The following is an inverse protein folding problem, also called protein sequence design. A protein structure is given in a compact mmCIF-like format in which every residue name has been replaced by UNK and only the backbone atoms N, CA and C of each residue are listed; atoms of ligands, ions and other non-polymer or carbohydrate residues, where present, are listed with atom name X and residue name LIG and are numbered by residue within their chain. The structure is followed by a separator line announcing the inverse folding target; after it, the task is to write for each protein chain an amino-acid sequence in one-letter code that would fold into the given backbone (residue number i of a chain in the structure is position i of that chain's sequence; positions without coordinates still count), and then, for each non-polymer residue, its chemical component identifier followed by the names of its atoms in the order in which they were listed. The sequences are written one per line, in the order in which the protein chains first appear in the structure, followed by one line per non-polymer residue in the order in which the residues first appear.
data_IF_605966422288
#
_entry.id   IF_605966422288
#
_cell.length_a   1.000
_cell.length_b   1.000
_cell.length_c   1.000
_cell.angle_alpha   90.00
_cell.angle_beta   90.00
_cell.angle_gamma   90.00
#
_symmetry.space_group_name_H-M   'P 1'
#
loop_
_entity.id
_entity.type
_entity.pdbx_description
1 polymer ?
#
# COMPACT_ATOMS: atom_id res chain seq x y z
N UNK A 1 -16.52 -14.15 -16.39
CA UNK A 1 -15.60 -13.09 -16.87
C UNK A 1 -14.60 -13.83 -17.97
N UNK A 2 -14.32 -13.37 -19.31
CA UNK A 2 -13.54 -14.38 -19.76
C UNK A 2 -11.69 -13.81 -19.48
N UNK A 3 -11.13 -14.43 -19.35
CA UNK A 3 -9.27 -14.52 -19.51
C UNK A 3 -9.08 -12.92 -20.10
N UNK A 4 -9.59 -13.15 -21.28
CA UNK A 4 -9.46 -11.69 -22.46
C UNK A 4 -9.36 -10.40 -21.36
N UNK A 5 -10.90 -10.31 -21.18
CA UNK A 5 -11.55 -9.10 -20.33
C UNK A 5 -10.67 -8.34 -18.66
N UNK A 6 -10.07 -9.74 -18.53
CA UNK A 6 -9.24 -9.88 -17.30
C UNK A 6 -8.02 -8.79 -17.58
N UNK A 7 -7.54 -9.46 -18.57
CA UNK A 7 -6.39 -8.94 -19.15
C UNK A 7 -6.63 -7.51 -19.13
N UNK A 8 -7.53 -6.92 -20.14
CA UNK A 8 -8.11 -5.44 -20.42
C UNK A 8 -8.19 -4.94 -19.21
N UNK A 9 -8.82 -5.27 -18.36
CA UNK A 9 -9.19 -4.63 -17.08
C UNK A 9 -7.84 -4.21 -16.21
N UNK A 10 -6.64 -5.26 -16.28
CA UNK A 10 -5.74 -4.96 -15.69
C UNK A 10 -4.81 -4.21 -16.43
N UNK A 11 -5.09 -4.01 -17.87
CA UNK A 11 -4.39 -2.99 -18.75
C UNK A 11 -4.56 -1.75 -18.44
N UNK A 12 -5.89 -1.79 -18.27
CA UNK A 12 -6.90 -0.50 -18.00
C UNK A 12 -6.39 0.41 -16.75
N UNK A 13 -6.39 -0.56 -15.62
CA UNK A 13 -5.67 0.21 -14.67
C UNK A 13 -4.15 1.12 -14.51
N UNK A 14 -3.13 -0.32 -15.39
CA UNK A 14 -1.87 0.38 -15.34
C UNK A 14 -1.82 1.72 -16.40
N UNK A 15 -2.82 1.64 -17.51
CA UNK A 15 -2.58 2.75 -18.15
C UNK A 15 -3.14 4.18 -17.75
N UNK A 16 -3.93 4.44 -16.63
CA UNK A 16 -4.58 5.14 -15.72
C UNK A 16 -5.95 5.47 -16.64
N UNK A 17 -6.51 4.63 -17.38
CA UNK A 17 -7.62 4.97 -17.87
C UNK A 17 -8.99 4.47 -16.86
N UNK A 18 -9.49 5.41 -15.71
CA UNK A 18 -10.78 5.44 -15.06
C UNK A 18 -11.84 5.06 -15.59
N UNK A 19 -11.90 5.74 -17.21
CA UNK A 19 -13.07 5.52 -17.86
C UNK A 19 -13.18 4.06 -17.73
N UNK A 20 -12.32 3.43 -18.44
CA UNK A 20 -12.38 2.22 -19.05
C UNK A 20 -12.50 0.98 -17.88
N UNK A 21 -11.89 1.32 -16.80
CA UNK A 21 -11.96 0.54 -15.38
C UNK A 21 -13.64 0.95 -14.95
N UNK A 22 -14.11 1.76 -15.02
CA UNK A 22 -15.71 2.31 -14.77
C UNK A 22 -16.65 1.23 -15.57
N UNK A 23 -16.66 1.53 -16.75
CA UNK A 23 -17.37 0.58 -17.82
C UNK A 23 -17.09 -0.66 -17.63
N UNK A 24 -15.96 -1.51 -17.22
CA UNK A 24 -15.49 -2.74 -16.79
C UNK A 24 -16.48 -3.60 -15.63
N UNK A 25 -16.02 -2.53 -14.55
CA UNK A 25 -16.83 -2.82 -13.03
C UNK A 25 -18.46 -2.68 -13.32
N UNK A 26 -18.74 -2.08 -13.44
CA UNK A 26 -20.17 -1.43 -14.25
C UNK A 26 -21.19 -2.44 -14.97
N UNK A 27 -20.46 -3.36 -15.90
CA UNK A 27 -20.70 -3.99 -16.93
C UNK A 27 -20.91 -5.51 -16.21
N UNK A 28 -19.82 -6.04 -15.01
CA UNK A 28 -19.34 -7.06 -14.15
C UNK A 28 -18.66 -6.11 -13.26
N UNK A 29 -19.59 -7.19 -11.89
CA UNK A 29 -19.09 -6.90 -10.87
C UNK A 29 -18.12 -7.54 -10.20
N UNK A 30 -18.19 -8.72 -10.79
CA UNK A 30 -16.53 -9.72 -10.66
C UNK A 30 -15.35 -9.24 -10.80
N UNK A 31 -14.70 -8.32 -11.75
CA UNK A 31 -13.68 -7.07 -11.90
C UNK A 31 -12.93 -7.02 -10.47
N UNK A 32 -14.17 -6.62 -9.40
CA UNK A 32 -13.63 -6.15 -8.29
C UNK A 32 -13.09 -7.42 -7.30
N UNK A 33 -12.89 -8.05 -7.73
CA UNK A 33 -12.94 -9.85 -6.92
C UNK A 33 -11.51 -10.43 -8.12
N UNK A 34 -11.70 -9.80 -9.36
CA UNK A 34 -10.19 -10.33 -10.10
C UNK A 34 -9.16 -10.39 -9.91
N UNK A 35 -7.71 -11.46 -10.23
CA UNK A 35 -6.77 -11.24 -9.63
C UNK A 35 -5.86 -11.74 -10.76
N UNK A 36 -5.24 -10.65 -11.20
CA UNK A 36 -3.79 -10.64 -12.73
C UNK A 36 -2.68 -11.95 -12.48
N UNK A 37 -3.13 -12.57 -13.67
CA UNK A 37 -2.08 -13.66 -14.22
C UNK A 37 -1.43 -13.29 -15.48
N UNK A 38 -1.22 -11.98 -15.83
CA UNK A 38 -0.77 -11.65 -17.10
C UNK A 38 0.47 -10.81 -16.80
N UNK A 39 1.43 -10.80 -17.95
CA UNK A 39 2.54 -9.79 -17.51
C UNK A 39 2.22 -7.96 -17.43
N UNK A 40 2.87 -7.40 -16.07
CA UNK A 40 4.44 -8.24 -15.76
C UNK A 40 3.93 -8.81 -14.50
N UNK A 41 4.88 -9.80 -14.43
CA UNK A 41 4.90 -11.61 -13.92
C UNK A 41 5.07 -10.53 -12.33
N UNK A 42 5.61 -9.60 -11.79
CA UNK A 42 5.07 -9.27 -10.58
C UNK A 42 4.08 -8.47 -10.15
N UNK A 43 3.02 -8.50 -10.76
CA UNK A 43 1.86 -8.40 -10.63
C UNK A 43 0.98 -9.44 -10.56
N UNK A 44 1.35 -10.90 -10.63
CA UNK A 44 0.64 -11.91 -10.79
C UNK A 44 -0.11 -12.54 -9.30
N UNK A 45 -1.20 -12.70 -9.51
CA UNK A 45 -1.87 -13.32 -8.28
C UNK A 45 -2.36 -11.69 -7.00
N UNK A 46 -2.18 -10.74 -7.74
CA UNK A 46 -2.29 -9.41 -7.24
C UNK A 46 -4.14 -9.02 -7.66
N UNK A 47 -4.59 -8.25 -7.06
CA UNK A 47 -6.03 -7.61 -6.98
C UNK A 47 -5.56 -6.29 -8.34
N UNK A 48 -7.36 -5.58 -8.41
CA UNK A 48 -6.81 -4.53 -9.13
C UNK A 48 -6.50 -3.68 -8.02
N UNK A 49 -6.97 -3.87 -6.68
CA UNK A 49 -6.66 -2.51 -5.60
C UNK A 49 -5.29 -2.13 -5.72
N UNK A 50 -4.68 -3.79 -5.27
CA UNK A 50 -3.23 -3.64 -5.43
C UNK A 50 -2.69 -3.21 -6.01
N UNK A 51 -3.03 -3.62 -7.59
CA UNK A 51 -2.36 -2.93 -8.84
C UNK A 51 -2.34 -1.45 -8.79
N UNK A 52 -3.41 -1.05 -8.58
CA UNK A 52 -3.56 0.49 -8.34
C UNK A 52 -2.60 1.46 -7.97
N UNK A 53 -2.78 0.98 -6.67
CA UNK A 53 -1.86 1.69 -5.43
C UNK A 53 -0.61 1.58 -6.09
N UNK A 54 0.12 0.09 -6.35
CA UNK A 54 1.61 -0.09 -6.67
C UNK A 54 1.84 0.75 -8.00
N UNK A 55 1.23 0.98 -8.92
CA UNK A 55 1.31 1.80 -10.07
C UNK A 55 1.19 3.54 -10.18
N UNK A 56 0.23 3.53 -8.44
CA UNK A 56 0.45 5.71 -8.15
C UNK A 56 -0.99 5.73 -8.92
N UNK A 57 -1.88 4.94 -8.86
CA UNK A 57 -3.06 5.40 -9.47
C UNK A 57 -3.98 5.75 -8.63
N UNK A 58 -4.10 6.43 -8.08
CA UNK A 58 -5.31 6.75 -6.88
C UNK A 58 -6.20 7.12 -7.15
N UNK A 59 -6.93 7.60 -8.06
CA UNK A 59 -8.48 7.40 -8.41
C UNK A 59 -8.81 6.58 -8.75
N UNK A 60 -8.28 5.27 -9.89
CA UNK A 60 -8.85 4.45 -10.11
C UNK A 60 -8.54 3.67 -8.54
N UNK A 61 -8.11 3.31 -7.35
CA UNK A 61 -7.61 3.15 -5.94
C UNK A 61 -8.79 3.42 -5.05
N UNK A 62 -8.86 4.65 -5.68
CA UNK A 62 -10.67 5.27 -4.82
C UNK A 62 -11.68 5.12 -5.05
N UNK A 63 -11.62 4.94 -6.72
CA UNK A 63 -13.08 4.32 -7.58
C UNK A 63 -13.48 2.52 -6.88
N UNK A 64 -11.84 1.84 -6.71
CA UNK A 64 -12.59 0.15 -6.79
C UNK A 64 -13.06 0.39 -5.15
N UNK A 65 -12.35 1.20 -4.31
CA UNK A 65 -12.88 1.05 -2.43
C UNK A 65 -14.71 1.26 -2.50
N UNK A 66 -14.76 2.30 -3.81
CA UNK A 66 -16.31 2.74 -3.20
C UNK A 66 -17.09 1.91 -3.74
N UNK A 67 -16.40 0.90 -4.81
CA UNK A 67 -17.24 0.10 -5.43
C UNK A 67 -16.97 -1.13 -4.74
N UNK A 68 -16.42 -1.80 -3.50
CA UNK A 68 -16.99 -2.63 -2.86
C UNK A 68 -14.96 -3.52 -3.16
N UNK A 69 -14.25 -3.14 -3.54
CA UNK A 69 -13.36 -3.94 -3.69
C UNK A 69 -12.65 -4.74 -1.85
N UNK A 70 -12.18 -5.97 -2.64
CA UNK A 70 -11.96 -6.22 -0.72
C UNK A 70 -10.57 -5.59 -0.49
N UNK A 71 -10.34 -5.06 0.55
CA UNK A 71 -9.59 -3.98 0.90
C UNK A 71 -8.74 -4.78 1.77
N UNK A 72 -9.11 -6.26 2.73
CA UNK A 72 -8.41 -7.46 3.33
C UNK A 72 -7.81 -8.04 2.26
N UNK A 73 -7.93 -8.21 1.02
CA UNK A 73 -7.21 -9.10 -0.20
C UNK A 73 -5.79 -9.45 0.50
N UNK A 74 -5.63 -10.89 0.05
CA UNK A 74 -3.77 -11.44 0.54
C UNK A 74 -3.70 -11.46 -0.92
N UNK A 75 -2.57 -11.15 -1.61
CA UNK A 75 -1.75 -11.67 -2.92
C UNK A 75 -1.57 -12.96 -3.00
N UNK A 76 -2.26 -13.58 -3.92
CA UNK A 76 -2.65 -15.59 -4.20
C UNK A 76 -1.48 -15.73 -5.09
N UNK A 77 -0.63 -14.95 -5.69
CA UNK A 77 0.58 -15.26 -6.53
C UNK A 77 1.33 -16.88 -6.18
N UNK A 78 1.01 -17.50 -7.35
CA UNK A 78 2.02 -18.70 -7.25
C UNK A 78 3.12 -18.87 -8.19
N UNK A 79 3.79 -17.51 -8.52
CA UNK A 79 5.26 -17.48 -9.10
C UNK A 79 6.28 -16.48 -8.11
N UNK A 80 5.43 -15.28 -7.67
CA UNK A 80 5.95 -14.78 -6.58
C UNK A 80 6.13 -15.21 -4.87
N UNK A 81 7.07 -15.14 -4.51
CA UNK A 81 7.76 -15.62 -3.18
C UNK A 81 7.10 -14.68 -2.57
N UNK A 82 7.10 -13.29 -2.27
CA UNK A 82 6.45 -12.46 -1.41
C UNK A 82 4.92 -12.08 -1.87
N UNK A 83 3.94 -12.36 -0.85
CA UNK A 83 2.45 -12.20 -1.23
C UNK A 83 2.50 -11.15 0.30
N UNK A 84 1.60 -10.54 -0.08
CA UNK A 84 1.46 -8.74 0.60
C UNK A 84 -0.12 -8.63 1.01
N UNK A 85 -0.46 -8.26 1.98
CA UNK A 85 -2.68 -7.72 1.68
C UNK A 85 -2.32 -6.61 1.27
N UNK A 86 -3.06 -6.13 1.08
CA UNK A 86 -3.20 -4.75 0.04
C UNK A 86 -3.11 -3.54 0.62
N UNK A 87 -3.49 -3.69 2.02
CA UNK A 87 -3.23 -2.57 2.58
C UNK A 87 -1.56 -2.22 2.49
N UNK A 88 -0.42 -3.01 2.61
CA UNK A 88 0.82 -3.10 2.33
C UNK A 88 1.28 -2.24 1.43
N UNK A 89 0.81 -2.48 -0.17
CA UNK A 89 0.60 -1.66 -0.96
C UNK A 89 0.24 -0.38 -0.68
N UNK A 90 -0.65 0.23 -0.33
CA UNK A 90 -1.56 1.31 -0.22
C UNK A 90 -0.29 2.04 1.00
N UNK A 91 0.30 1.45 1.74
CA UNK A 91 1.12 2.09 3.32
C UNK A 91 2.39 2.56 2.25
N UNK A 92 3.36 1.55 1.35
CA UNK A 92 4.33 2.08 0.51
C UNK A 92 3.68 2.90 -0.07
N UNK A 93 2.77 2.93 -1.42
CA UNK A 93 2.13 4.35 -2.06
C UNK A 93 2.30 5.22 -1.21
N UNK A 94 1.56 5.27 0.09
CA UNK A 94 2.01 6.76 0.71
C UNK A 94 3.01 7.23 1.22
N UNK A 95 3.77 6.28 1.28
CA UNK A 95 4.92 6.46 2.07
C UNK A 95 6.20 6.50 0.77
N UNK A 96 5.86 6.28 -0.20
CA UNK A 96 6.86 7.04 -1.67
C UNK A 96 6.26 7.62 -1.96
N UNK A 97 5.37 8.60 -1.66
CA UNK A 97 4.56 9.69 -2.48
C UNK A 97 4.95 11.27 -1.14
N UNK A 98 5.75 10.61 0.11
CA UNK A 98 5.83 11.82 0.77
C UNK A 98 7.37 12.71 0.29
N UNK A 99 7.48 13.81 1.08
CA UNK A 99 8.12 15.05 0.57
C UNK A 99 9.59 14.29 0.09
N UNK A 100 10.11 13.54 -0.45
CA UNK A 100 11.42 13.13 -0.77
C UNK A 100 11.82 13.52 -1.93
N UNK A 101 11.53 12.50 -3.14
CA UNK A 101 11.95 12.55 -4.43
C UNK A 101 11.76 13.89 -5.33
N UNK A 102 10.17 14.07 -5.14
CA UNK A 102 9.19 14.84 -5.95
C UNK A 102 9.11 16.48 -5.39
N UNK A 103 9.30 16.19 -4.15
CA UNK A 103 8.89 17.55 -3.10
C UNK A 103 7.80 17.79 -3.18
N UNK A 104 6.94 17.24 -3.45
CA UNK A 104 5.26 17.54 -3.78
C UNK A 104 4.47 16.97 -2.82
N UNK A 105 3.76 17.74 -1.78
CA UNK A 105 3.43 17.04 -0.33
C UNK A 105 1.64 16.92 -1.15
N UNK A 106 1.15 17.32 -2.19
CA UNK A 106 -0.18 17.25 -2.55
C UNK A 106 -0.17 15.78 -2.69
N UNK A 107 0.59 14.92 -3.49
CA UNK A 107 1.09 13.73 -3.46
C UNK A 107 0.84 12.62 -2.33
N UNK A 108 1.58 12.80 -1.47
CA UNK A 108 1.23 12.23 0.43
C UNK A 108 -0.14 12.55 0.11
N UNK A 109 -0.26 13.76 0.21
CA UNK A 109 -2.04 13.47 0.89
C UNK A 109 -3.27 13.46 0.03
N UNK A 110 -2.96 13.36 -1.21
CA UNK A 110 -3.60 11.94 -1.71
C UNK A 110 -4.06 10.64 -1.31
N UNK A 111 -2.87 9.98 -1.17
CA UNK A 111 -2.24 8.57 -0.74
C UNK A 111 -2.42 8.34 0.71
N UNK A 112 -2.64 9.68 1.40
CA UNK A 112 -2.85 9.18 2.96
C UNK A 112 -4.22 9.35 3.31
N UNK A 113 -5.04 10.34 1.88
CA UNK A 113 -6.16 10.23 2.30
C UNK A 113 -6.94 8.62 1.64
N UNK A 114 -6.26 8.18 1.14
CA UNK A 114 -6.54 6.53 0.80
C UNK A 114 -6.63 6.06 2.07
N UNK A 115 -4.99 5.73 2.21
CA UNK A 115 -4.61 5.38 3.71
C UNK A 115 -5.67 5.43 4.81
N UNK A 116 -6.12 6.48 5.09
CA UNK A 116 -7.33 6.94 6.64
C UNK A 116 -8.31 6.06 6.00
N UNK A 117 -9.14 6.55 4.79
CA UNK A 117 -10.41 5.46 4.12
C UNK A 117 -10.21 4.01 4.28
N UNK A 118 -9.04 3.50 3.86
CA UNK A 118 -9.05 1.84 4.00
C UNK A 118 -9.05 1.39 5.27
N UNK A 119 -8.34 2.66 6.26
CA UNK A 119 -8.32 1.64 7.71
C UNK A 119 -9.87 2.26 8.70
N UNK A 120 -10.19 2.97 7.88
CA UNK A 120 -11.83 3.22 8.25
C UNK A 120 -12.82 2.89 8.05
N UNK A 121 -12.52 1.89 6.86
CA UNK A 121 -13.40 0.53 6.45
C UNK A 121 -12.63 -0.24 7.10
N UNK A 122 -12.18 -0.38 7.67
CA UNK A 122 -11.96 -1.55 8.94
C UNK A 122 -10.51 -2.21 7.81
N UNK A 123 -9.80 -1.98 7.08
CA UNK A 123 -8.73 -2.74 6.81
C UNK A 123 -7.79 -3.28 8.08
N UNK A 124 -7.79 -4.23 8.14
CA UNK A 124 -6.74 -5.46 8.99
C UNK A 124 -5.54 -4.78 9.05
N UNK A 125 -5.00 -4.10 10.16
CA UNK A 125 -3.28 -3.68 10.33
C UNK A 125 -2.23 -4.08 10.86
N UNK A 126 -3.04 -5.39 11.42
CA UNK A 126 -2.13 -6.47 12.06
C UNK A 126 -1.90 -8.12 11.11
N UNK A 127 -2.78 -7.49 9.99
CA UNK A 127 -2.36 -8.62 8.89
C UNK A 127 -0.98 -8.97 8.69
N UNK A 128 -0.63 -9.83 8.05
CA UNK A 128 0.98 -10.19 7.90
C UNK A 128 1.37 -10.71 6.42
N UNK A 129 2.03 -10.11 5.63
CA UNK A 129 2.77 -10.70 4.09
C UNK A 129 3.53 -12.10 4.95
N UNK A 130 3.76 -12.70 3.67
CA UNK A 130 4.50 -13.99 3.33
C UNK A 130 6.22 -13.82 4.25
N UNK A 131 6.37 -12.62 4.35
CA UNK A 131 7.69 -12.79 5.35
C UNK A 131 7.55 -12.20 6.57
N UNK A 132 6.12 -11.96 7.03
CA UNK A 132 5.45 -12.28 8.81
C UNK A 132 5.53 -10.55 8.98
N UNK A 133 5.71 -9.49 8.52
CA UNK A 133 6.13 -8.36 8.17
C UNK A 133 4.40 -7.50 8.38
N UNK A 134 3.91 -7.05 9.46
CA UNK A 134 2.75 -6.72 9.66
C UNK A 134 2.87 -5.62 9.21
N UNK A 135 1.52 -4.42 9.13
CA UNK A 135 1.81 -3.19 8.69
C UNK A 135 3.07 -2.28 9.23
N UNK A 136 3.20 -2.10 10.42
CA UNK A 136 4.20 -1.53 10.74
C UNK A 136 5.01 -1.59 10.52
N UNK A 137 5.46 -2.63 10.67
CA UNK A 137 7.02 -3.05 9.89
C UNK A 137 7.12 -2.81 8.37
N UNK A 138 5.78 -3.13 7.50
CA UNK A 138 5.98 -2.80 6.69
C UNK A 138 6.18 -1.24 6.43
N UNK A 139 5.73 -0.25 6.64
CA UNK A 139 6.34 1.15 6.99
C UNK A 139 7.25 1.16 7.70
N UNK A 140 7.71 0.61 8.07
CA UNK A 140 9.26 1.24 8.34
C UNK A 140 10.57 0.68 7.40
N UNK A 141 10.02 -0.37 7.04
CA UNK A 141 10.90 -0.59 5.87
C UNK A 141 11.31 0.22 4.36
N UNK A 142 9.85 0.90 4.47
CA UNK A 142 9.59 1.98 3.41
C UNK A 142 9.71 2.84 3.81
N UNK A 143 9.94 3.58 5.12
CA UNK A 143 10.13 4.59 5.75
C UNK A 143 11.70 4.91 5.83
N UNK A 144 12.12 3.44 6.23
CA UNK A 144 13.92 4.01 6.22
C UNK A 144 14.28 3.69 4.54
N UNK A 145 13.76 3.88 3.53
CA UNK A 145 13.93 4.24 2.39
C UNK A 145 14.22 5.15 1.83
N UNK A 146 13.17 5.91 2.76
CA UNK A 146 12.74 7.44 2.44
C UNK A 146 13.84 8.33 3.29
N UNK A 147 14.14 7.96 4.45
CA UNK A 147 14.73 9.11 5.33
C UNK A 147 16.69 8.29 4.34
N UNK A 148 16.98 7.26 4.18
CA UNK A 148 17.77 6.70 3.80
C UNK A 148 18.43 7.70 2.21
N UNK A 149 17.27 7.69 1.57
CA UNK A 149 17.57 8.76 0.33
C UNK A 149 18.64 9.73 0.24
N UNK A 150 19.62 9.89 -0.48
CA UNK A 150 20.13 10.98 -1.19
C UNK A 150 19.56 12.47 -1.23
N UNK A 151 17.95 12.29 -1.19
CA UNK A 151 17.61 13.52 -1.93
C UNK A 151 16.80 13.75 -0.51
N UNK A 152 16.52 13.28 0.58
CA UNK A 152 15.85 13.57 1.85
C UNK A 152 15.91 14.94 2.50
N UNK A 153 15.13 15.84 2.86
CA UNK A 153 15.10 16.86 2.96
C UNK A 153 14.44 16.91 4.32
N UNK A 154 15.32 16.94 5.85
CA UNK A 154 14.86 17.11 7.16
C UNK A 154 14.93 18.68 7.49
N UNK A 155 15.76 19.34 7.05
CA UNK A 155 15.15 20.72 7.25
C UNK A 155 13.78 21.51 7.44
N UNK A 156 13.06 21.08 6.82
CA UNK A 156 11.65 22.01 6.85
C UNK A 156 10.67 21.26 7.97
N UNK A 157 11.05 20.04 7.94
CA UNK A 157 10.21 18.69 8.48
C UNK A 157 9.16 18.24 7.98
N UNK A 158 9.20 18.77 6.78
CA UNK A 158 8.09 17.77 5.99
C UNK A 158 8.06 16.55 5.96
N UNK A 159 9.05 15.80 5.60
CA UNK A 159 9.39 14.22 5.85
C UNK A 159 9.02 13.74 6.38
N UNK A 160 9.37 14.34 8.49
CA UNK A 160 9.23 13.57 8.56
C UNK A 160 7.66 13.57 9.62
N UNK A 161 7.16 14.77 9.48
CA UNK A 161 5.79 15.02 9.32
C UNK A 161 4.35 13.78 9.28
N UNK A 162 5.31 13.75 7.58
CA UNK A 162 4.28 12.80 7.25
C UNK A 162 4.56 11.43 7.05
N UNK A 163 5.96 10.76 7.83
CA UNK A 163 6.01 9.63 8.06
C UNK A 163 5.25 9.39 9.69
N UNK A 164 5.80 10.49 10.42
CA UNK A 164 4.63 10.82 11.66
C UNK A 164 2.76 10.36 11.44
N UNK A 165 2.59 10.66 10.59
CA UNK A 165 1.46 10.66 10.34
C UNK A 165 1.16 9.50 9.94
N UNK A 166 1.74 8.83 9.02
CA UNK A 166 1.34 7.50 8.61
C UNK A 166 1.36 6.41 9.27
N UNK A 167 2.54 6.38 10.42
CA UNK A 167 2.21 5.44 11.63
C UNK A 167 1.16 5.48 12.82
N UNK A 168 1.24 7.10 12.91
CA UNK A 168 -0.03 7.36 13.77
C UNK A 168 -0.91 6.74 13.58
N UNK A 169 -1.45 7.20 12.26
CA UNK A 169 -3.07 6.55 11.27
C UNK A 169 -2.80 5.11 11.65
N UNK A 170 -1.44 4.01 11.79
CA UNK A 170 -1.53 2.72 11.48
C UNK A 170 -2.00 2.44 13.42
N UNK A 171 -1.28 3.03 14.03
CA UNK A 171 -1.34 2.72 15.58
C UNK A 171 -2.57 3.06 16.07
N UNK A 172 -3.51 4.34 15.83
CA UNK A 172 -4.81 4.57 15.99
C UNK A 172 -5.85 3.84 15.42
N UNK A 173 -5.55 3.07 14.36
CA UNK A 173 -6.44 2.10 13.72
C UNK A 173 -6.32 0.39 14.08
N UNK A 174 -5.42 0.37 15.24
CA UNK A 174 -4.63 -0.51 16.18
C UNK A 174 -3.80 -1.47 15.71
N UNK A 175 -3.06 -1.28 14.97
CA UNK A 175 -2.00 -1.56 14.87
C UNK A 175 -0.96 -1.90 16.31
N UNK A 176 -0.84 -2.99 16.59
CA UNK A 176 0.41 -3.22 17.71
C UNK A 176 1.22 -3.22 17.19
N UNK A 177 2.60 -1.95 17.60
CA UNK A 177 3.90 -1.89 17.98
C UNK A 177 4.62 -3.07 18.50
N UNK A 178 4.16 -4.26 19.26
CA UNK A 178 4.71 -5.13 19.88
C UNK A 178 4.64 -6.64 19.14
N UNK A 179 3.45 -6.49 18.49
CA UNK A 179 3.33 -7.41 18.02
C UNK A 179 4.27 -8.50 17.17
N UNK A 180 5.14 -9.48 17.98
CA UNK A 180 5.84 -10.24 16.90
C UNK A 180 5.55 -11.43 16.63
N UNK A 181 6.07 -12.51 15.65
CA UNK A 181 5.76 -13.82 14.91
C UNK A 181 6.92 -14.70 14.78
N UNK A 182 6.59 -15.98 14.44
CA UNK A 182 8.09 -16.82 14.11
C UNK A 182 8.91 -16.64 13.49
N UNK A 183 8.71 -15.58 12.70
CA UNK A 183 9.62 -15.24 11.36
C UNK A 183 9.87 -13.77 11.86
N UNK A 184 9.31 -13.04 12.74
CA UNK A 184 9.70 -11.58 12.61
C UNK A 184 9.56 -11.04 13.85
N UNK A 185 10.30 -10.26 14.41
CA UNK A 185 10.24 -9.49 15.12
C UNK A 185 9.80 -8.37 15.41
N UNK A 186 9.13 -7.70 16.61
CA UNK A 186 8.34 -6.40 16.67
C UNK A 186 8.61 -5.13 16.25
N UNK A 187 7.77 -3.91 15.62
CA UNK A 187 7.88 -3.04 15.08
C UNK A 187 9.07 -2.32 16.29
N UNK A 188 8.96 -2.28 17.46
CA UNK A 188 9.24 -1.57 19.04
C UNK A 188 11.00 -1.93 18.56
N UNK A 189 10.83 -3.28 18.15
CA UNK A 189 12.65 -4.24 18.14
C UNK A 189 13.47 -3.58 17.56
N UNK A 190 12.59 -3.37 15.95
CA UNK A 190 13.60 -3.20 14.41
C UNK A 190 13.72 -1.24 14.35
N UNK A 191 12.68 -0.88 15.55
CA UNK A 191 12.80 0.85 15.67
C UNK A 191 14.34 1.04 16.32
N UNK A 192 14.48 0.03 17.39
CA UNK A 192 15.95 0.32 18.11
C UNK A 192 17.30 -0.73 17.06
N UNK A 193 17.04 -1.77 16.66
CA UNK A 193 18.17 -1.92 15.74
C UNK A 193 18.40 -1.51 14.52
N UNK A 194 17.42 -1.04 14.20
CA UNK A 194 17.73 -0.16 13.01
C UNK A 194 18.56 1.71 13.49
N UNK A 195 18.31 2.16 14.86
CA UNK A 195 18.77 3.59 15.01
C UNK A 195 17.51 4.31 14.32
N UNK A 196 16.54 3.95 14.75
CA UNK A 196 15.37 4.90 14.10
C UNK A 196 14.53 5.53 14.84
N UNK A 197 14.97 6.00 16.35
CA UNK A 197 14.50 6.34 17.51
C UNK A 197 14.51 8.02 17.17
N UNK A 198 15.62 8.04 16.75
CA UNK A 198 16.33 9.83 16.61
C UNK A 198 14.96 10.52 15.79
N UNK A 199 14.22 9.70 14.98
CA UNK A 199 13.31 9.96 14.04
C UNK A 199 12.14 10.37 14.93
N UNK A 200 11.65 9.51 15.78
CA UNK A 200 10.48 9.97 16.95
C UNK A 200 8.79 9.87 15.90
N UNK A 201 8.93 8.76 15.03
CA UNK A 201 8.17 7.76 13.98
C UNK A 201 6.82 7.93 14.48
N UNK A 202 6.95 7.44 16.08
CA UNK A 202 5.52 7.19 16.83
C UNK A 202 5.55 7.54 18.19
#
# INVERSE_FOLDING_TARGET
MKKKDIKTFFKAIRDKDLQKVTELVLSDKEYLNATNFAPPKKDDGQSGLQVAFKTGNFDIAEYLMEQGADINFMETSLINEWKAPVLHDCIRATIFSSYTIRKDPSQFDRAFNLLKKMLNKKADPNAVDSYGNNCLNRALLDAKQMLDNPSADFRNGILLQQLRSVFGALINAGADPNQSNETRESFVYHIINHRMEQYQLY
#
